data_IF_586569830690
#
_entry.id   IF_586569830690
#
_cell.length_a   1.000
_cell.length_b   1.000
_cell.length_c   1.000
_cell.angle_alpha   90.00
_cell.angle_beta   90.00
_cell.angle_gamma   90.00
#
_symmetry.space_group_name_H-M   'P 1'
#
loop_
_entity.id
_entity.type
_entity.pdbx_description
1 polymer ?
#
# COMPACT_ATOMS: atom_id res chain seq x y z
N UNK A 1 12.54 -11.93 -12.65
CA UNK A 1 12.68 -10.58 -12.30
C UNK A 1 11.79 -10.60 -11.30
N UNK A 2 11.85 -10.30 -10.36
CA UNK A 2 10.89 -9.31 -9.03
C UNK A 2 10.11 -7.89 -9.72
N UNK A 3 8.89 -8.45 -9.70
CA UNK A 3 8.11 -6.92 -9.44
C UNK A 3 8.07 -6.18 -8.43
N UNK A 4 7.93 -4.93 -8.50
CA UNK A 4 7.96 -3.87 -7.06
C UNK A 4 6.49 -3.52 -7.35
N UNK A 5 6.41 -3.38 -6.04
CA UNK A 5 4.43 -2.27 -6.00
C UNK A 5 4.93 -1.40 -5.22
N UNK A 6 4.07 -0.46 -5.24
CA UNK A 6 3.71 0.51 -3.75
C UNK A 6 2.23 0.58 -3.43
N UNK A 7 2.63 0.94 -1.90
CA UNK A 7 1.07 0.70 -1.26
C UNK A 7 0.70 2.09 -0.99
N UNK A 8 -0.78 2.51 -1.74
CA UNK A 8 -1.52 4.23 -2.00
C UNK A 8 -2.23 3.68 -0.74
N UNK A 9 -3.09 4.98 -0.39
CA UNK A 9 -4.45 5.08 0.19
C UNK A 9 -4.84 5.89 0.10
N UNK A 10 -6.32 6.09 0.15
CA UNK A 10 -7.17 7.18 -0.77
C UNK A 10 -7.36 8.41 0.46
N UNK A 11 -6.48 9.30 0.46
CA UNK A 11 -7.02 10.60 0.84
C UNK A 11 -8.18 11.68 0.44
N UNK A 12 -8.44 12.81 1.55
CA UNK A 12 -8.91 13.24 0.93
C UNK A 12 -8.67 13.88 -0.36
N UNK A 13 -7.49 13.83 -0.59
CA UNK A 13 -6.85 15.09 -1.82
C UNK A 13 -6.78 14.09 -3.36
N UNK A 14 -6.80 12.69 -2.66
CA UNK A 14 -7.18 11.71 -4.13
C UNK A 14 -5.73 10.52 -3.21
N UNK A 15 -5.09 9.50 -4.31
CA UNK A 15 -4.36 8.67 -3.53
C UNK A 15 -3.50 9.10 -3.55
N UNK A 16 -2.81 8.64 -2.68
CA UNK A 16 -0.97 8.68 -2.11
C UNK A 16 -0.54 7.64 -1.27
N UNK A 17 0.96 7.61 -1.23
CA UNK A 17 1.72 6.90 -0.67
C UNK A 17 0.86 6.89 0.74
N UNK A 18 1.27 5.59 1.54
CA UNK A 18 1.18 5.56 2.71
C UNK A 18 1.76 5.66 3.83
N UNK A 19 3.29 5.97 3.67
CA UNK A 19 4.38 6.57 3.85
C UNK A 19 5.25 6.62 2.87
N UNK A 20 6.46 7.12 3.36
CA UNK A 20 8.06 7.41 2.59
C UNK A 20 8.40 6.05 2.27
N UNK A 21 8.21 5.17 2.75
CA UNK A 21 8.67 3.87 2.53
C UNK A 21 8.02 2.72 1.78
N UNK A 22 6.81 2.88 1.69
CA UNK A 22 5.73 2.28 0.64
C UNK A 22 5.66 2.05 -0.60
N UNK A 23 7.10 2.11 -1.29
CA UNK A 23 7.29 1.69 -2.32
C UNK A 23 8.26 1.42 -2.88
N UNK A 24 8.53 0.37 -3.82
CA UNK A 24 9.82 -0.34 -4.06
C UNK A 24 9.63 -2.05 -3.47
N UNK A 25 8.42 -2.04 -2.63
CA UNK A 25 8.17 -3.30 -1.87
C UNK A 25 7.60 -4.71 -2.97
N UNK A 26 8.31 -5.73 -2.18
CA UNK A 26 8.16 -6.80 -2.93
C UNK A 26 6.58 -7.39 -3.13
N UNK A 27 6.57 -8.64 -3.33
CA UNK A 27 4.86 -8.80 -3.40
C UNK A 27 4.64 -8.78 -1.90
N UNK A 28 5.02 -9.32 -0.97
CA UNK A 28 4.93 -10.32 0.13
C UNK A 28 4.90 -8.98 1.30
N UNK A 29 6.04 -7.54 0.98
CA UNK A 29 5.84 -6.76 1.87
C UNK A 29 5.02 -6.18 1.25
N UNK A 30 3.86 -5.71 0.47
CA UNK A 30 3.06 -5.09 -0.28
C UNK A 30 1.75 -5.71 0.78
N UNK A 31 1.80 -6.84 0.48
CA UNK A 31 0.82 -7.57 0.87
C UNK A 31 0.74 -7.18 2.94
N UNK A 32 1.90 -7.20 3.38
CA UNK A 32 1.54 -7.27 4.86
C UNK A 32 1.51 -6.16 4.91
N UNK A 33 1.85 -4.90 4.65
CA UNK A 33 1.30 -3.44 4.34
C UNK A 33 -0.28 -3.45 4.59
N UNK A 34 -0.26 -3.91 3.52
CA UNK A 34 -1.60 -3.69 3.55
C UNK A 34 -2.45 -4.37 4.83
N UNK A 35 -2.43 -5.64 4.98
CA UNK A 35 -2.67 -6.81 6.17
C UNK A 35 -2.87 -5.50 7.16
N UNK A 36 -1.36 -4.85 7.59
CA UNK A 36 -1.37 -4.05 9.08
C UNK A 36 -1.67 -3.05 8.73
N UNK A 37 -2.33 -2.36 8.04
CA UNK A 37 -3.48 -0.95 7.97
C UNK A 37 -4.46 -1.39 8.11
N UNK A 38 -4.86 -2.29 7.51
CA UNK A 38 -6.51 -3.27 7.91
C UNK A 38 -6.82 -3.47 9.18
N UNK A 39 -5.55 -3.78 10.20
CA UNK A 39 -5.70 -4.11 10.99
C UNK A 39 -5.66 -3.17 12.34
N UNK A 40 -4.82 -1.75 11.82
CA UNK A 40 -5.41 -0.63 12.40
C UNK A 40 -6.53 -0.01 12.41
N UNK A 41 -7.40 -0.38 11.26
CA UNK A 41 -8.91 -0.05 11.03
C UNK A 41 -8.71 0.73 9.96
N UNK A 42 -7.80 0.61 8.66
CA UNK A 42 -7.74 1.62 7.62
C UNK A 42 -9.04 0.38 6.78
N UNK A 43 -10.44 1.31 6.16
CA UNK A 43 -10.44 0.01 4.98
C UNK A 43 -10.05 -0.16 3.56
N UNK A 44 -10.17 -1.52 3.51
CA UNK A 44 -9.46 -2.07 2.35
C UNK A 44 -9.90 -1.40 1.31
N UNK A 45 -11.24 -0.51 0.88
CA UNK A 45 -11.69 0.09 -0.58
C UNK A 45 -10.62 0.72 -0.34
N UNK A 46 -9.99 1.99 0.69
CA UNK A 46 -9.28 3.06 0.68
C UNK A 46 -7.89 2.53 0.43
N UNK A 47 -7.53 1.58 0.18
CA UNK A 47 -6.04 1.06 -0.15
C UNK A 47 -5.85 0.22 -1.00
N UNK A 48 -4.37 0.27 -1.61
CA UNK A 48 -4.34 -0.75 -3.18
C UNK A 48 -2.85 -0.44 -3.36
N UNK A 49 -2.52 -1.99 -4.05
CA UNK A 49 -1.24 -1.90 -4.09
C UNK A 49 -1.18 -2.20 -5.75
N UNK A 50 0.16 -1.41 -6.39
CA UNK A 50 -0.16 -1.48 -7.58
C UNK A 50 1.93 -1.48 -7.97
N UNK A 51 1.69 -2.14 -9.40
CA UNK A 51 2.93 -1.48 -9.88
C UNK A 51 3.88 -1.17 -10.06
N UNK A 52 4.74 -0.86 -9.14
CA UNK A 52 5.74 0.55 -9.15
C UNK A 52 6.79 0.65 -10.64
#
# INVERSE_FOLDING_TARGET
MSRKYRVEQKFTTGWGLVSETSFKLSKDEAKKTLEDLMNEGVNPDELRAIPD
#
